data_IF_650011787210
#
_entry.id   IF_650011787210
#
_cell.length_a   1.000
_cell.length_b   1.000
_cell.length_c   1.000
_cell.angle_alpha   90.00
_cell.angle_beta   90.00
_cell.angle_gamma   90.00
#
_symmetry.space_group_name_H-M   'P 1'
#
loop_
_entity.id
_entity.type
_entity.pdbx_description
1 polymer ?
#
# COMPACT_ATOMS: atom_id res chain seq x y z
N UNK A 1 -31.98 -17.47 2.89
CA UNK A 1 -33.32 -17.91 2.20
C UNK A 1 -34.76 -17.68 2.29
N UNK A 2 -34.75 -17.09 3.56
CA UNK A 2 -36.18 -17.15 4.37
C UNK A 2 -36.69 -15.60 2.98
N UNK A 3 -36.09 -15.04 3.63
CA UNK A 3 -36.46 -13.58 3.02
C UNK A 3 -35.79 -13.12 1.51
N UNK A 4 -35.05 -14.35 0.65
CA UNK A 4 -35.38 -14.22 -0.69
C UNK A 4 -36.34 -15.49 -1.25
N UNK A 5 -37.22 -16.34 -0.28
CA UNK A 5 -37.97 -17.21 -0.74
C UNK A 5 -38.01 -18.06 -2.06
N UNK A 6 -36.41 -18.65 -2.02
CA UNK A 6 -35.92 -19.69 -2.45
C UNK A 6 -35.76 -21.11 -1.72
N UNK A 7 -36.52 -22.22 -2.38
CA UNK A 7 -36.43 -23.39 -2.11
C UNK A 7 -35.60 -24.18 -1.61
N UNK A 8 -34.57 -23.84 -2.41
CA UNK A 8 -32.91 -24.64 -2.92
C UNK A 8 -31.83 -23.95 -3.23
N UNK A 9 -30.83 -24.14 -2.84
CA UNK A 9 -29.46 -23.58 -2.42
C UNK A 9 -28.63 -24.66 -3.31
N UNK A 10 -28.02 -23.88 -4.36
CA UNK A 10 -26.88 -25.10 -5.22
C UNK A 10 -25.60 -24.40 -4.62
N UNK A 11 -24.53 -24.87 -3.97
CA UNK A 11 -23.11 -24.43 -3.22
C UNK A 11 -22.84 -24.82 -4.70
N UNK A 12 -22.11 -23.89 -4.83
CA UNK A 12 -20.73 -24.04 -6.39
C UNK A 12 -19.35 -23.96 -5.85
N UNK A 13 -18.37 -24.06 -4.84
CA UNK A 13 -17.42 -23.93 -3.98
C UNK A 13 -16.17 -23.87 -5.00
N UNK A 14 -14.98 -23.68 -5.39
CA UNK A 14 -13.87 -23.98 -5.94
C UNK A 14 -13.44 -25.58 -5.59
N UNK A 15 -13.58 -25.53 -4.39
CA UNK A 15 -13.00 -26.81 -3.78
C UNK A 15 -14.49 -28.27 -4.42
N UNK A 16 -15.03 -28.09 -4.85
CA UNK A 16 -16.18 -29.05 -5.10
C UNK A 16 -15.64 -30.40 -6.14
N UNK A 17 -15.61 -31.25 -5.83
CA UNK A 17 -15.05 -32.57 -6.59
C UNK A 17 -15.20 -32.29 -8.44
N UNK A 18 -16.17 -31.92 -8.39
CA UNK A 18 -16.40 -31.84 -10.20
C UNK A 18 -15.49 -30.32 -10.66
N UNK A 19 -15.86 -29.46 -10.34
CA UNK A 19 -14.79 -28.22 -10.29
C UNK A 19 -13.62 -28.25 -10.40
N UNK A 20 -13.05 -29.41 -9.40
CA UNK A 20 -11.80 -29.82 -9.20
C UNK A 20 -10.86 -29.98 -10.11
N UNK A 21 -11.79 -31.57 -10.71
CA UNK A 21 -11.19 -32.08 -11.78
C UNK A 21 -11.30 -31.67 -12.86
N UNK A 22 -11.81 -30.86 -13.00
CA UNK A 22 -11.73 -30.09 -14.43
C UNK A 22 -10.98 -29.06 -14.67
N UNK A 23 -10.42 -28.39 -13.29
CA UNK A 23 -9.19 -27.30 -13.20
C UNK A 23 -7.98 -27.80 -12.96
N UNK A 24 -7.74 -29.11 -12.36
CA UNK A 24 -6.61 -30.23 -12.57
C UNK A 24 -6.51 -30.61 -13.56
N UNK A 25 -7.44 -30.80 -14.86
CA UNK A 25 -7.13 -30.97 -15.86
C UNK A 25 -6.02 -30.60 -16.61
N UNK A 26 -6.16 -29.20 -16.69
CA UNK A 26 -5.10 -28.65 -17.72
C UNK A 26 -4.01 -27.13 -16.40
N UNK A 27 -3.39 -27.76 -15.68
CA UNK A 27 -2.74 -26.82 -14.54
C UNK A 27 -2.28 -25.50 -15.34
N UNK A 28 -2.12 -24.60 -14.99
CA UNK A 28 -1.22 -23.46 -15.44
C UNK A 28 0.05 -23.16 -14.48
N UNK A 29 1.00 -22.97 -15.48
CA UNK A 29 2.31 -23.28 -14.60
C UNK A 29 2.51 -21.75 -14.50
N UNK A 30 2.88 -21.75 -12.80
CA UNK A 30 3.18 -20.26 -12.13
C UNK A 30 4.09 -20.36 -11.78
N UNK A 31 4.89 -19.31 -11.62
CA UNK A 31 5.97 -18.80 -10.92
C UNK A 31 5.89 -17.98 -10.25
N UNK A 32 5.94 -18.33 -8.46
CA UNK A 32 6.10 -16.83 -7.37
C UNK A 32 7.50 -16.15 -7.55
N UNK A 33 7.43 -14.84 -7.62
CA UNK A 33 8.66 -14.13 -7.56
C UNK A 33 8.47 -13.25 -6.28
N UNK A 34 9.17 -13.46 -5.41
CA UNK A 34 9.26 -12.95 -4.15
C UNK A 34 9.99 -11.76 -4.27
N UNK A 35 9.57 -10.04 -4.50
CA UNK A 35 10.38 -8.75 -4.50
C UNK A 35 10.60 -8.62 -3.02
N UNK A 36 11.23 -8.15 -2.62
CA UNK A 36 11.68 -7.64 -1.17
C UNK A 36 11.47 -6.12 -1.16
N UNK A 37 11.03 -5.23 -0.40
CA UNK A 37 11.06 -3.89 -0.54
C UNK A 37 12.00 -3.50 -0.16
N UNK A 38 12.57 -2.37 -0.66
CA UNK A 38 13.98 -1.94 -0.49
C UNK A 38 14.36 -0.75 1.08
N UNK A 39 15.49 -0.77 1.30
CA UNK A 39 15.65 -0.33 2.54
C UNK A 39 14.85 0.67 3.17
N UNK A 40 14.47 1.78 2.51
CA UNK A 40 14.22 3.18 2.26
C UNK A 40 12.64 3.20 2.73
N UNK A 41 12.06 2.18 1.95
CA UNK A 41 10.94 1.99 1.75
C UNK A 41 10.26 1.08 3.06
N UNK A 42 11.03 -0.31 3.78
CA UNK A 42 10.69 -0.41 4.81
C UNK A 42 10.74 0.02 5.63
N UNK A 43 11.54 0.68 5.80
CA UNK A 43 11.49 1.75 7.23
C UNK A 43 10.42 3.53 7.12
N UNK A 44 9.66 3.35 6.06
CA UNK A 44 8.86 4.19 5.57
C UNK A 44 7.77 3.40 6.10
N UNK A 45 7.52 2.19 5.62
CA UNK A 45 6.50 1.11 6.03
C UNK A 45 6.15 1.14 7.58
N UNK A 46 7.67 0.71 8.07
CA UNK A 46 7.73 0.52 9.28
C UNK A 46 7.24 1.72 10.81
N UNK A 47 7.23 3.11 10.04
CA UNK A 47 6.85 4.33 10.38
C UNK A 47 5.45 4.46 10.96
N UNK A 48 5.01 4.23 9.32
CA UNK A 48 3.17 4.11 9.47
C UNK A 48 2.78 3.10 10.14
N UNK A 49 2.94 2.18 10.01
CA UNK A 49 2.60 1.09 11.03
C UNK A 49 2.50 2.01 12.27
N UNK A 50 3.70 1.76 13.19
CA UNK A 50 3.84 2.73 14.42
C UNK A 50 3.23 3.87 14.51
N UNK A 51 2.69 4.55 13.21
CA UNK A 51 1.60 5.81 13.31
C UNK A 51 0.28 5.33 13.81
N UNK A 52 -0.40 4.56 12.71
CA UNK A 52 -1.49 3.38 12.90
C UNK A 52 -1.42 3.36 14.00
N UNK A 53 -0.51 2.33 14.62
CA UNK A 53 -1.11 1.74 16.35
C UNK A 53 -0.78 2.91 17.03
N UNK A 54 0.17 3.95 17.29
CA UNK A 54 -0.47 5.47 17.58
C UNK A 54 -2.00 5.66 17.53
N UNK A 55 -2.19 5.69 16.77
CA UNK A 55 -3.59 5.95 16.46
C UNK A 55 -4.77 5.52 17.01
N UNK A 56 -4.49 4.14 16.49
CA UNK A 56 -5.63 3.34 17.36
C UNK A 56 -5.35 3.05 18.91
N UNK A 57 -4.05 3.47 19.56
CA UNK A 57 -4.26 3.27 20.80
C UNK A 57 -4.97 4.78 21.56
N UNK A 58 -5.06 5.77 20.75
CA UNK A 58 -5.61 7.06 20.89
C UNK A 58 -7.17 6.74 20.67
N UNK A 59 -7.40 6.24 19.85
CA UNK A 59 -9.23 6.50 19.93
C UNK A 59 -9.49 5.22 20.67
N UNK A 60 -8.72 3.98 21.41
CA UNK A 60 -9.19 3.05 22.51
C UNK A 60 -8.95 3.88 23.72
N UNK A 61 -8.14 4.92 23.69
CA UNK A 61 -8.60 6.25 25.10
C UNK A 61 -9.74 7.08 25.06
N UNK A 62 -10.00 7.78 24.04
CA UNK A 62 -10.77 8.17 24.04
C UNK A 62 -12.33 8.37 24.05
N UNK A 63 -12.78 6.54 24.19
CA UNK A 63 -13.52 6.12 23.87
C UNK A 63 -14.77 5.85 25.00
N UNK A 64 -16.24 6.15 25.30
CA UNK A 64 -16.82 5.34 26.27
C UNK A 64 -17.61 4.07 25.49
N UNK A 65 -16.99 3.24 24.37
CA UNK A 65 -17.52 2.22 23.61
C UNK A 65 -16.08 1.43 23.97
N UNK A 66 -16.41 0.31 23.84
CA UNK A 66 -15.55 -1.09 23.75
C UNK A 66 -14.97 -1.10 22.36
N UNK A 67 -14.26 -0.59 21.76
CA UNK A 67 -12.81 -1.02 20.61
C UNK A 67 -11.92 -1.89 20.70
N UNK A 68 -12.12 -2.36 21.77
CA UNK A 68 -10.78 -4.03 21.71
C UNK A 68 -10.65 -4.79 20.61
N UNK A 69 -11.92 -4.30 19.97
CA UNK A 69 -11.77 -5.72 18.72
C UNK A 69 -11.07 -4.65 17.32
N UNK A 70 -10.34 -3.41 17.37
CA UNK A 70 -10.00 -2.65 16.46
C UNK A 70 -8.24 -3.00 16.85
N UNK A 71 -7.97 -3.99 16.93
CA UNK A 71 -6.25 -4.32 16.59
C UNK A 71 -5.84 -3.84 15.29
N UNK A 72 -4.46 -3.79 15.21
CA UNK A 72 -3.47 -3.63 14.56
C UNK A 72 -3.22 -4.35 13.60
N UNK A 73 -3.28 -5.79 13.31
CA UNK A 73 -3.60 -6.96 12.13
C UNK A 73 -5.14 -6.29 11.79
N UNK A 74 -6.29 -6.22 12.09
CA UNK A 74 -7.50 -6.20 11.87
C UNK A 74 -7.41 -4.41 11.11
N UNK A 75 -6.20 -3.54 11.52
CA UNK A 75 -5.96 -2.35 10.72
C UNK A 75 -5.77 -2.33 9.17
N UNK A 76 -4.84 -3.85 9.09
CA UNK A 76 -4.14 -3.63 7.94
C UNK A 76 -5.15 -4.53 6.57
N UNK A 77 -6.01 -4.93 7.26
CA UNK A 77 -7.10 -5.69 6.14
C UNK A 77 -7.64 -4.69 5.37
N UNK A 78 -8.14 -5.46 4.54
CA UNK A 78 -8.82 -4.32 3.07
C UNK A 78 -10.39 -4.01 3.67
N UNK A 79 -11.06 -5.00 4.60
CA UNK A 79 -12.20 -5.07 4.96
C UNK A 79 -12.59 -3.66 6.21
N UNK A 80 -11.45 -3.21 7.08
CA UNK A 80 -11.06 -2.76 7.85
C UNK A 80 -11.79 -1.35 8.22
N UNK A 81 -12.26 -0.50 7.46
CA UNK A 81 -13.37 0.57 6.87
C UNK A 81 -14.34 0.10 7.04
N UNK A 82 -14.70 -0.97 6.53
CA UNK A 82 -16.73 -1.80 6.37
C UNK A 82 -16.70 -2.21 7.73
N UNK A 83 -15.51 -2.74 8.04
CA UNK A 83 -15.78 -3.34 9.44
C UNK A 83 -16.04 -2.57 10.97
N UNK A 84 -15.27 -1.63 10.74
CA UNK A 84 -15.66 -0.25 11.80
C UNK A 84 -16.66 0.38 11.51
N UNK A 85 -16.82 0.71 10.12
CA UNK A 85 -18.35 0.89 9.99
C UNK A 85 -19.73 0.69 10.28
N UNK A 86 -19.67 -0.42 10.48
CA UNK A 86 -20.91 -1.62 10.40
C UNK A 86 -20.95 -1.49 12.28
N UNK A 87 -19.49 -1.43 13.34
CA UNK A 87 -19.51 -1.71 14.09
C UNK A 87 -20.18 -0.52 15.16
N UNK A 88 -19.20 0.85 14.22
CA UNK A 88 -19.97 1.72 15.05
C UNK A 88 -20.89 2.63 14.80
N UNK A 89 -22.02 2.04 13.74
CA UNK A 89 -23.15 2.80 13.31
C UNK A 89 -24.12 2.82 14.44
N UNK A 90 -24.58 1.61 14.83
CA UNK A 90 -25.62 1.84 16.11
C UNK A 90 -25.11 2.36 17.35
N UNK A 91 -24.01 3.13 17.52
CA UNK A 91 -23.38 3.67 18.32
C UNK A 91 -22.90 5.29 18.07
N UNK A 92 -23.19 5.35 16.53
CA UNK A 92 -22.06 6.73 16.45
C UNK A 92 -22.41 8.42 16.89
N UNK A 93 -23.77 8.04 17.72
CA UNK A 93 -24.26 9.31 18.47
C UNK A 93 -23.20 9.68 19.56
N UNK A 94 -22.78 8.42 20.13
CA UNK A 94 -21.71 8.30 21.49
C UNK A 94 -19.87 8.57 20.83
N UNK A 95 -19.88 8.42 19.51
CA UNK A 95 -18.46 8.39 19.37
C UNK A 95 -18.32 10.34 19.53
N UNK A 96 -17.08 10.61 19.61
CA UNK A 96 -16.25 11.79 20.39
C UNK A 96 -15.66 12.38 18.44
N UNK A 97 -16.06 13.38 18.36
CA UNK A 97 -15.78 14.01 17.09
C UNK A 97 -14.15 14.00 17.06
N UNK A 98 -13.28 13.80 18.13
CA UNK A 98 -11.85 13.30 18.14
C UNK A 98 -11.70 12.19 17.33
N UNK A 99 -12.33 11.17 17.89
CA UNK A 99 -12.44 9.88 17.41
C UNK A 99 -12.91 9.82 15.75
N UNK A 100 -13.58 10.46 15.91
CA UNK A 100 -14.16 10.63 14.28
C UNK A 100 -13.25 10.96 13.04
N UNK A 101 -12.29 12.15 13.32
CA UNK A 101 -11.00 12.42 12.80
C UNK A 101 -10.01 11.14 13.07
N UNK A 102 -9.96 10.68 13.88
CA UNK A 102 -8.92 9.81 14.12
C UNK A 102 -9.19 8.72 13.17
N UNK A 103 -10.40 8.36 13.15
CA UNK A 103 -10.87 7.17 11.59
C UNK A 103 -10.54 7.34 10.60
N UNK A 104 -10.72 8.66 10.09
CA UNK A 104 -10.87 9.28 9.04
C UNK A 104 -9.16 9.33 8.68
N UNK A 105 -8.45 9.63 9.52
CA UNK A 105 -6.87 9.82 9.65
C UNK A 105 -6.15 8.36 9.31
N UNK A 106 -6.51 7.53 10.25
CA UNK A 106 -6.73 5.93 9.91
C UNK A 106 -6.74 5.52 8.58
N UNK A 107 -7.66 5.97 7.63
CA UNK A 107 -8.04 5.85 6.10
C UNK A 107 -6.82 5.94 5.82
N UNK A 108 -6.52 7.56 5.85
CA UNK A 108 -5.67 8.06 5.04
C UNK A 108 -4.26 7.41 5.46
N UNK A 109 -3.88 7.09 6.24
CA UNK A 109 -2.50 6.51 6.80
C UNK A 109 -2.31 5.38 5.90
N UNK A 110 -3.69 4.11 5.98
CA UNK A 110 -3.59 2.92 5.28
C UNK A 110 -3.98 2.67 4.17
N UNK A 111 -4.35 4.23 3.32
CA UNK A 111 -3.84 4.59 1.84
C UNK A 111 -2.46 4.77 1.79
N UNK A 112 -2.11 5.52 2.23
CA UNK A 112 -0.94 5.76 2.14
C UNK A 112 0.53 4.62 2.34
N UNK A 113 0.25 3.63 2.96
CA UNK A 113 0.93 2.40 2.92
C UNK A 113 0.48 1.37 1.36
N UNK A 114 -0.67 1.82 0.82
CA UNK A 114 -0.53 1.32 -0.76
C UNK A 114 -0.10 2.33 -1.69
N UNK A 115 -0.13 3.51 -1.21
CA UNK A 115 0.70 4.82 -2.22
C UNK A 115 2.23 3.84 -2.22
N UNK A 116 2.75 3.99 -1.14
CA UNK A 116 4.14 3.40 -0.86
C UNK A 116 4.78 2.54 -2.05
N UNK A 117 4.00 1.41 -2.55
CA UNK A 117 3.99 0.39 -3.26
C UNK A 117 4.02 1.06 -4.97
N UNK A 118 2.93 1.58 -4.81
CA UNK A 118 1.96 1.96 -6.58
C UNK A 118 2.35 2.86 -6.92
N UNK A 119 3.32 4.23 -6.14
CA UNK A 119 3.97 5.11 -6.62
C UNK A 119 5.47 5.21 -6.47
N UNK A 120 6.02 6.33 -7.28
CA UNK A 120 7.90 6.52 -6.94
C UNK A 120 7.73 7.58 -5.72
N UNK A 121 8.96 7.51 -5.49
CA UNK A 121 9.59 8.08 -4.14
C UNK A 121 9.29 9.71 -4.20
N UNK A 122 9.36 10.18 -5.22
CA UNK A 122 9.16 11.54 -5.64
C UNK A 122 7.73 11.73 -5.68
N UNK A 123 6.55 11.44 -6.13
CA UNK A 123 5.25 11.50 -6.42
C UNK A 123 4.76 11.24 -4.36
N UNK A 124 5.17 10.37 -3.80
CA UNK A 124 5.09 9.87 -2.59
C UNK A 124 5.38 10.91 -1.65
N UNK A 125 6.44 11.57 -1.67
CA UNK A 125 7.14 12.97 -0.73
C UNK A 125 5.80 13.87 -1.32
N UNK A 126 5.42 13.92 -1.98
CA UNK A 126 4.50 15.34 -2.80
C UNK A 126 3.53 14.95 -2.11
N UNK A 127 2.80 13.66 -1.91
CA UNK A 127 1.60 13.49 -1.57
C UNK A 127 1.86 13.13 0.00
N UNK A 128 2.73 13.34 0.50
CA UNK A 128 3.02 13.51 1.78
C UNK A 128 2.79 14.72 2.12
N UNK A 129 3.88 15.67 1.66
CA UNK A 129 3.65 17.21 1.82
C UNK A 129 2.56 17.86 1.84
N UNK A 130 1.56 17.10 0.79
CA UNK A 130 0.25 17.99 0.33
C UNK A 130 -0.62 17.56 1.32
N UNK A 131 -0.56 16.19 2.56
CA UNK A 131 -1.87 15.95 3.08
C UNK A 131 -1.15 16.70 4.32
N UNK A 132 0.05 17.05 4.92
CA UNK A 132 0.70 18.01 5.58
C UNK A 132 0.01 19.27 5.77
N UNK A 133 0.09 19.85 4.14
CA UNK A 133 -0.53 21.45 3.87
C UNK A 133 -2.21 21.17 3.88
N UNK A 134 -2.79 20.47 3.40
CA UNK A 134 -4.11 20.18 3.21
C UNK A 134 -4.97 19.52 4.40
N UNK A 135 -4.69 18.53 5.22
CA UNK A 135 -4.57 18.02 6.11
C UNK A 135 -5.04 18.60 7.66
N UNK A 136 -7.05 19.05 7.65
CA UNK A 136 -7.26 19.76 8.72
C UNK A 136 -8.26 19.30 9.28
N UNK A 137 -8.49 19.35 10.66
CA UNK A 137 -9.90 18.92 11.33
C UNK A 137 -10.69 19.85 11.23
N UNK A 138 -11.79 19.22 11.33
CA UNK A 138 -13.01 20.34 11.75
C UNK A 138 -13.28 21.31 12.63
N UNK A 139 -12.02 21.23 13.59
CA UNK A 139 -12.07 22.72 14.05
C UNK A 139 -10.41 23.82 13.33
N UNK A 140 -10.17 23.48 12.13
CA UNK A 140 -9.03 23.41 11.75
C UNK A 140 -8.03 23.36 11.84
N UNK A 141 -7.59 22.48 12.87
CA UNK A 141 -6.57 22.09 13.57
C UNK A 141 -5.70 21.29 12.85
N UNK A 142 -5.04 20.94 12.92
CA UNK A 142 -3.92 19.72 12.37
C UNK A 142 -4.12 18.66 12.76
N UNK A 143 -4.05 17.25 12.37
CA UNK A 143 -4.80 16.33 12.56
C UNK A 143 -3.74 15.87 13.98
N UNK A 144 -4.35 14.64 14.75
CA UNK A 144 -3.09 14.27 15.71
C UNK A 144 -1.85 13.71 15.49
N UNK A 145 -1.93 12.62 14.28
CA UNK A 145 -0.85 11.94 13.98
C UNK A 145 0.52 12.47 13.35
N UNK A 146 0.32 13.79 12.66
CA UNK A 146 1.14 14.86 12.56
C UNK A 146 2.00 15.07 13.21
N UNK A 147 1.59 15.32 14.68
CA UNK A 147 2.61 15.20 15.35
C UNK A 147 3.22 14.45 16.69
N UNK A 148 2.87 12.90 16.03
CA UNK A 148 3.69 11.90 16.32
C UNK A 148 5.26 12.07 16.07
N UNK A 149 5.94 11.63 16.88
CA UNK A 149 7.26 11.14 16.44
C UNK A 149 7.57 10.54 15.62
N UNK A 150 7.22 9.65 15.02
CA UNK A 150 6.83 8.17 14.06
C UNK A 150 6.95 9.08 12.96
N UNK A 151 5.67 10.11 13.19
CA UNK A 151 4.97 10.96 11.74
C UNK A 151 6.73 12.03 11.37
N UNK A 152 7.18 12.45 12.09
CA UNK A 152 8.80 13.35 11.75
C UNK A 152 9.58 12.27 11.07
N UNK A 153 9.53 11.07 11.93
CA UNK A 153 10.66 10.30 10.93
C UNK A 153 10.24 9.85 9.53
N UNK A 154 8.89 9.42 9.40
CA UNK A 154 8.16 9.28 8.31
C UNK A 154 8.64 10.42 6.94
N UNK A 155 8.48 11.70 7.58
CA UNK A 155 8.92 12.92 6.78
C UNK A 155 10.37 12.59 6.69
N UNK A 156 11.33 12.44 7.00
CA UNK A 156 12.81 12.40 7.26
C UNK A 156 13.20 10.97 6.03
N UNK A 157 12.07 10.13 6.56
CA UNK A 157 12.58 9.00 5.51
C UNK A 157 12.51 8.73 4.12
N UNK A 158 11.14 9.48 4.09
CA UNK A 158 10.19 9.66 2.58
C UNK A 158 11.06 10.91 1.70
N UNK A 159 11.90 11.81 2.93
CA UNK A 159 12.90 12.83 1.90
C UNK A 159 13.91 11.95 1.41
N UNK A 160 15.06 11.14 2.39
CA UNK A 160 15.87 10.53 2.30
C UNK A 160 16.04 9.57 0.88
N UNK A 161 14.94 9.08 0.70
CA UNK A 161 14.83 8.56 -0.89
C UNK A 161 14.79 9.54 -1.73
N UNK A 162 14.76 10.35 -1.83
CA UNK A 162 14.77 11.50 -2.76
C UNK A 162 16.03 12.48 -2.73
N UNK A 163 16.64 12.95 -1.84
CA UNK A 163 17.18 13.66 -1.47
C UNK A 163 18.70 13.53 -0.67
N UNK A 164 19.75 13.54 -0.80
CA UNK A 164 20.99 13.08 0.18
C UNK A 164 21.08 14.67 0.61
N UNK A 165 21.21 15.36 2.12
CA UNK A 165 21.99 16.16 2.58
C UNK A 165 23.58 15.60 2.82
N UNK A 166 24.20 16.36 2.05
CA UNK A 166 25.77 16.12 2.43
C UNK A 166 26.47 17.81 3.14
N UNK A 167 26.66 17.50 4.27
CA UNK A 167 27.43 18.66 5.30
C UNK A 167 28.65 18.23 4.78
N UNK A 168 29.12 19.61 3.88
CA UNK A 168 30.65 19.47 3.58
C UNK A 168 31.28 20.44 4.15
N UNK A 169 32.20 20.59 5.26
CA UNK A 169 32.44 21.28 6.23
C UNK A 169 32.78 20.81 8.32
N UNK A 170 34.00 20.88 8.42
CA UNK A 170 34.33 20.66 10.10
C UNK A 170 33.87 22.29 10.61
N UNK A 171 33.08 22.74 11.25
CA UNK A 171 33.20 23.91 11.45
C UNK A 171 31.49 24.56 11.68
N UNK A 172 31.34 25.84 12.55
CA UNK A 172 30.06 26.14 12.82
C UNK A 172 28.77 26.94 11.82
N UNK A 173 29.48 26.28 10.46
CA UNK A 173 28.39 26.71 9.43
C UNK A 173 28.71 25.72 7.88
N UNK A 174 28.22 24.86 8.07
CA UNK A 174 28.38 23.79 7.20
C UNK A 174 27.61 24.08 5.90
N UNK A 175 27.88 24.15 4.67
CA UNK A 175 27.82 24.09 3.67
C UNK A 175 26.94 22.72 3.12
N UNK A 176 25.30 23.38 3.21
CA UNK A 176 24.66 21.94 2.82
C UNK A 176 24.04 22.04 1.73
N UNK A 177 25.00 20.55 0.74
CA UNK A 177 24.86 20.27 -0.61
C UNK A 177 24.09 19.70 -0.86
N UNK A 178 23.17 19.81 -1.62
CA UNK A 178 21.74 18.81 -1.72
C UNK A 178 21.95 18.02 -3.21
N UNK A 179 21.92 16.78 -2.70
CA UNK A 179 22.08 15.84 -3.87
C UNK A 179 21.12 14.85 -3.84
N UNK A 180 20.38 14.77 -5.30
CA UNK A 180 19.13 14.26 -5.95
C UNK A 180 19.84 12.45 -5.93
N UNK A 181 18.76 11.71 -5.21
CA UNK A 181 19.59 10.22 -5.11
C UNK A 181 17.87 9.58 -5.38
N UNK A 182 17.45 9.20 -6.55
CA UNK A 182 16.02 8.80 -6.83
C UNK A 182 16.16 7.01 -6.51
N UNK A 183 15.84 6.64 -5.35
CA UNK A 183 15.55 5.36 -5.35
C UNK A 183 14.60 5.04 -6.32
N UNK A 184 14.55 4.03 -6.93
CA UNK A 184 13.89 2.93 -8.23
C UNK A 184 12.94 2.05 -7.30
N UNK A 185 11.66 2.17 -7.42
CA UNK A 185 10.68 1.30 -7.09
C UNK A 185 11.58 -0.74 -7.33
N UNK A 186 11.59 -1.21 -6.33
CA UNK A 186 12.00 -2.68 -6.48
C UNK A 186 11.20 -3.44 -7.80
N UNK A 187 10.03 -3.02 -7.68
CA UNK A 187 9.07 -3.73 -8.59
C UNK A 187 9.61 -4.38 -9.96
N UNK A 188 10.12 -2.44 -9.95
CA UNK A 188 10.16 -2.37 -11.99
C UNK A 188 11.54 -2.91 -12.39
N UNK A 189 12.34 -3.37 -11.44
CA UNK A 189 14.04 -4.11 -11.72
C UNK A 189 13.35 -5.25 -12.19
N UNK A 190 12.58 -6.24 -11.32
CA UNK A 190 12.46 -7.44 -11.58
C UNK A 190 11.35 -7.93 -12.68
N UNK A 191 10.41 -6.75 -13.02
CA UNK A 191 9.84 -6.95 -14.11
C UNK A 191 10.57 -6.89 -15.39
N UNK A 192 11.93 -5.76 -15.25
CA UNK A 192 12.69 -5.63 -16.90
C UNK A 192 13.50 -6.97 -16.88
N UNK A 193 14.38 -7.60 -15.39
CA UNK A 193 14.63 -9.01 -15.91
C UNK A 193 13.33 -10.48 -16.36
N UNK A 194 12.28 -10.06 -15.59
CA UNK A 194 11.39 -10.87 -16.66
C UNK A 194 10.93 -10.98 -18.00
N UNK A 195 10.82 -9.53 -18.21
CA UNK A 195 10.95 -9.17 -19.65
C UNK A 195 11.85 -9.60 -20.74
N UNK A 196 13.18 -9.55 -19.95
CA UNK A 196 14.41 -9.78 -20.53
C UNK A 196 14.38 -11.17 -20.95
N UNK A 197 14.24 -11.97 -19.83
CA UNK A 197 14.05 -13.56 -19.93
C UNK A 197 13.46 -13.88 -20.94
N UNK A 198 11.69 -13.33 -20.64
CA UNK A 198 11.05 -13.69 -21.67
C UNK A 198 11.73 -13.07 -23.21
N UNK A 199 12.23 -12.30 -23.21
CA UNK A 199 12.65 -11.53 -24.50
C UNK A 199 13.93 -12.73 -25.32
N UNK A 200 14.59 -12.88 -24.18
CA UNK A 200 15.92 -14.23 -24.32
C UNK A 200 15.10 -15.59 -24.95
N UNK A 201 14.33 -16.15 -24.33
CA UNK A 201 13.74 -17.48 -24.79
C UNK A 201 12.99 -17.05 -25.87
N UNK A 202 12.26 -16.13 -26.22
CA UNK A 202 11.59 -15.99 -27.94
C UNK A 202 12.91 -15.84 -29.01
N UNK A 203 13.78 -15.24 -28.56
CA UNK A 203 14.85 -15.09 -29.40
C UNK A 203 15.46 -16.88 -29.88
N UNK A 204 15.83 -17.57 -28.94
CA UNK A 204 16.15 -18.54 -28.83
C UNK A 204 14.70 -19.80 -29.81
N UNK A 205 13.83 -19.39 -29.10
CA UNK A 205 12.51 -20.20 -30.12
C UNK A 205 12.46 -19.91 -31.76
N UNK A 206 12.95 -18.61 -32.02
CA UNK A 206 13.05 -17.61 -33.70
C UNK A 206 14.20 -18.57 -34.20
N UNK A 207 15.30 -18.94 -33.47
CA UNK A 207 16.50 -19.53 -33.80
C UNK A 207 16.14 -20.96 -34.47
N UNK A 208 15.07 -21.25 -33.43
CA UNK A 208 14.96 -22.90 -33.60
C UNK A 208 13.60 -23.06 -34.63
N UNK A 209 13.35 -21.77 -35.48
CA UNK A 209 11.95 -21.93 -36.43
C UNK A 209 11.09 -21.92 -36.38
N UNK A 210 10.43 -21.92 -35.08
CA UNK A 210 8.84 -21.51 -34.51
C UNK A 210 8.64 -20.32 -35.15
N UNK A 211 7.33 -20.94 -35.73
CA UNK A 211 7.04 -20.18 -36.72
C UNK A 211 5.83 -18.85 -35.97
N UNK A 212 5.47 -19.20 -34.59
CA UNK A 212 4.32 -18.72 -33.62
C UNK A 212 5.27 -18.32 -32.26
N UNK A 213 5.52 -17.34 -32.20
CA UNK A 213 6.25 -16.50 -31.03
C UNK A 213 5.04 -15.89 -30.08
N UNK A 214 4.41 -16.52 -28.96
CA UNK A 214 3.13 -15.90 -27.95
C UNK A 214 3.27 -14.40 -27.84
N UNK A 215 2.41 -13.32 -27.36
CA UNK A 215 2.03 -12.69 -26.75
C UNK A 215 2.04 -12.39 -25.41
N UNK A 216 3.02 -11.44 -25.10
CA UNK A 216 3.30 -11.27 -23.33
C UNK A 216 2.11 -9.94 -22.66
N UNK A 217 1.07 -9.94 -21.59
CA UNK A 217 0.09 -9.34 -21.37
C UNK A 217 0.56 -9.33 -20.06
N UNK A 218 1.22 -8.09 -20.02
CA UNK A 218 1.58 -7.27 -18.35
C UNK A 218 -0.35 -6.60 -17.90
N UNK A 219 -0.54 -7.14 -16.80
CA UNK A 219 -2.20 -6.69 -16.81
C UNK A 219 -1.52 -5.76 -14.69
N UNK A 220 -1.86 -4.63 -15.35
CA UNK A 220 -1.74 -3.63 -14.21
C UNK A 220 -3.33 -3.34 -13.28
N UNK A 221 -3.35 -3.06 -12.24
CA UNK A 221 -4.80 -2.92 -11.31
C UNK A 221 -5.44 -1.13 -11.82
N UNK A 222 -4.24 -0.31 -11.99
CA UNK A 222 -4.68 0.90 -12.15
C UNK A 222 -3.54 1.62 -13.24
N UNK A 223 -5.06 2.84 -14.49
CA UNK A 223 -3.97 3.33 -15.70
C UNK A 223 -2.65 3.78 -15.48
N UNK A 224 -2.86 4.78 -13.90
CA UNK A 224 -1.23 5.23 -13.69
C UNK A 224 -0.12 3.83 -13.52
N UNK A 225 -0.37 3.00 -12.88
CA UNK A 225 0.78 1.97 -12.88
C UNK A 225 1.03 1.30 -14.26
N UNK A 226 -0.21 1.29 -15.02
CA UNK A 226 -0.50 0.94 -16.87
C UNK A 226 0.62 1.97 -17.54
N UNK A 227 0.56 3.37 -17.43
CA UNK A 227 1.36 4.29 -18.22
C UNK A 227 3.07 4.01 -17.73
N UNK A 228 3.09 3.75 -15.86
CA UNK A 228 4.99 3.55 -15.74
C UNK A 228 5.23 2.78 -16.35
N UNK A 229 4.48 1.67 -16.53
CA UNK A 229 4.89 0.33 -17.16
C UNK A 229 5.13 0.65 -18.83
N UNK A 230 4.67 1.14 -19.31
CA UNK A 230 5.24 1.94 -20.61
C UNK A 230 6.29 2.24 -21.20
N UNK A 231 6.93 3.08 -19.85
CA UNK A 231 7.77 4.20 -19.77
C UNK A 231 8.94 3.14 -19.17
N UNK A 232 9.00 1.84 -18.60
CA UNK A 232 9.59 1.25 -18.13
C UNK A 232 10.31 0.47 -19.53
#
# INVERSE_FOLDING_TARGET
MRQLFVKSLSLWPRFKDTVESVCKANPVQVEELDQELSAGMSEVQADIIRVIDACLVEVRRSNKVDLSQLTLEKALHTSFDKDVGRQLQPVWHKVTPKTRQLLEDLKVLRKLLSYLVSHDAVDFLDILHTLRTTSRTDAGERPFWLFTQDAQRLFQHAKDRVYLVHGVGEGDNPKLTLERVLEPNPKWTLLCDVLGEIQGHREELRGQGVARVGVTVVVCRDDRSASNARDV
#
